data_IF_279969606181
#
_entry.id   IF_279969606181
#
_cell.length_a   1.000
_cell.length_b   1.000
_cell.length_c   1.000
_cell.angle_alpha   90.00
_cell.angle_beta   90.00
_cell.angle_gamma   90.00
#
_symmetry.space_group_name_H-M   'P 1'
#
loop_
_entity.id
_entity.type
_entity.pdbx_description
1 polymer ?
#
# COMPACT_ATOMS: atom_id res chain seq x y z
N UNK A 1 1.18 1.05 -26.78
CA UNK A 1 2.79 1.68 -26.17
C UNK A 1 2.49 2.64 -25.01
N UNK A 2 1.49 3.30 -25.41
CA UNK A 2 0.80 4.41 -24.70
C UNK A 2 0.37 4.38 -23.76
N UNK A 3 -0.04 3.48 -23.57
CA UNK A 3 -0.99 2.93 -21.64
C UNK A 3 0.10 2.27 -20.89
N UNK A 4 1.27 1.92 -21.72
CA UNK A 4 2.12 1.60 -20.33
C UNK A 4 2.76 2.40 -20.23
N UNK A 5 3.03 3.12 -20.59
CA UNK A 5 4.01 4.99 -20.42
C UNK A 5 3.12 5.31 -19.08
N UNK A 6 2.14 5.55 -19.41
CA UNK A 6 1.02 6.07 -18.14
C UNK A 6 0.86 5.61 -17.12
N UNK A 7 1.36 4.43 -17.13
CA UNK A 7 0.88 3.34 -15.99
C UNK A 7 2.08 2.95 -15.64
N UNK A 8 3.25 3.35 -15.93
CA UNK A 8 4.69 3.07 -15.33
C UNK A 8 4.94 4.55 -14.79
N UNK A 9 4.26 5.85 -15.26
CA UNK A 9 4.66 6.65 -14.45
C UNK A 9 3.67 7.18 -13.47
N UNK A 10 2.24 6.19 -13.55
CA UNK A 10 1.30 6.25 -12.35
C UNK A 10 1.49 5.14 -11.31
N UNK A 11 2.49 4.19 -11.55
CA UNK A 11 3.04 3.23 -11.26
C UNK A 11 4.81 3.97 -9.89
N UNK A 12 5.43 4.61 -10.65
CA UNK A 12 6.49 5.52 -9.74
C UNK A 12 5.72 6.78 -9.12
N UNK A 13 5.07 7.11 -9.29
CA UNK A 13 4.10 8.22 -8.55
C UNK A 13 3.43 7.79 -7.65
N UNK A 14 3.06 7.02 -7.48
CA UNK A 14 2.14 5.98 -6.36
C UNK A 14 3.58 5.50 -5.48
N UNK A 15 4.72 4.83 -6.15
CA UNK A 15 5.81 4.60 -5.00
C UNK A 15 6.22 5.83 -4.46
N UNK A 16 6.46 6.76 -4.96
CA UNK A 16 6.79 8.22 -4.56
C UNK A 16 6.35 8.89 -3.64
N UNK A 17 5.10 8.85 -3.72
CA UNK A 17 3.66 9.07 -2.47
C UNK A 17 3.44 8.06 -1.53
N UNK A 18 3.84 6.72 -1.49
CA UNK A 18 3.68 5.50 -0.74
C UNK A 18 4.90 6.19 0.38
N UNK A 19 6.19 6.02 -0.27
CA UNK A 19 7.84 6.44 0.36
C UNK A 19 7.34 7.54 1.15
N UNK A 20 6.72 8.79 0.56
CA UNK A 20 7.20 10.03 1.48
C UNK A 20 5.91 9.95 2.61
N UNK A 21 4.85 9.58 2.40
CA UNK A 21 3.58 9.20 3.24
C UNK A 21 4.44 8.48 4.40
N UNK A 22 4.90 7.16 4.49
CA UNK A 22 5.37 6.61 5.90
C UNK A 22 6.60 7.23 6.33
N UNK A 23 7.79 7.85 5.45
CA UNK A 23 8.22 8.46 6.40
C UNK A 23 7.99 9.91 6.91
N UNK A 24 7.20 10.62 6.46
CA UNK A 24 6.54 11.60 7.14
C UNK A 24 5.55 11.30 8.60
N UNK A 25 5.12 9.84 8.28
CA UNK A 25 4.23 9.28 9.48
C UNK A 25 5.47 8.97 10.47
N UNK A 26 6.41 8.87 9.89
CA UNK A 26 7.49 8.57 11.29
C UNK A 26 8.18 9.82 11.55
N UNK A 27 8.98 10.98 11.34
CA UNK A 27 8.75 11.91 11.80
C UNK A 27 7.81 12.63 12.46
N UNK A 28 6.58 12.51 12.24
CA UNK A 28 5.18 13.10 12.88
C UNK A 28 5.91 12.55 14.14
N UNK A 29 5.31 11.15 14.37
CA UNK A 29 5.68 10.14 16.12
C UNK A 29 6.97 10.45 16.45
N UNK A 30 8.34 10.84 15.94
CA UNK A 30 9.81 11.13 16.45
C UNK A 30 9.02 12.70 17.24
N UNK A 31 8.59 13.67 16.11
CA UNK A 31 8.42 15.04 16.48
C UNK A 31 7.24 14.86 17.57
N UNK A 32 6.23 14.23 17.63
CA UNK A 32 5.04 14.12 18.55
C UNK A 32 5.01 12.84 19.07
N UNK A 33 5.87 12.53 20.44
CA UNK A 33 5.50 11.25 21.03
C UNK A 33 3.75 10.73 21.67
N UNK A 34 3.69 12.23 21.76
CA UNK A 34 2.09 11.98 22.63
C UNK A 34 0.87 11.40 21.23
N UNK A 35 1.24 11.60 20.35
CA UNK A 35 0.58 10.99 19.21
C UNK A 35 0.47 9.72 18.70
N UNK A 36 -0.77 9.15 19.30
CA UNK A 36 -1.19 7.38 19.60
C UNK A 36 -0.96 6.87 17.94
N UNK A 37 -0.99 6.05 17.66
CA UNK A 37 -1.26 5.22 16.05
C UNK A 37 -2.48 5.50 15.83
N UNK A 38 -3.69 5.24 16.63
CA UNK A 38 -5.34 5.52 16.19
C UNK A 38 -5.52 6.74 15.72
N UNK A 39 -4.73 7.62 16.35
CA UNK A 39 -5.28 9.36 16.02
C UNK A 39 -4.38 9.63 14.60
N UNK A 40 -3.43 9.16 14.54
CA UNK A 40 -2.60 8.79 13.18
C UNK A 40 -3.84 8.46 11.85
N UNK A 41 -4.11 6.96 12.09
CA UNK A 41 -4.89 6.49 11.28
C UNK A 41 -6.31 7.08 10.85
N UNK A 42 -6.66 7.61 12.12
CA UNK A 42 -8.09 8.82 12.04
C UNK A 42 -7.76 9.41 11.38
N UNK A 43 -6.89 10.46 11.67
CA UNK A 43 -6.38 11.99 10.21
C UNK A 43 -5.89 11.42 8.89
N UNK A 44 -5.26 10.48 9.06
CA UNK A 44 -5.20 10.06 7.50
C UNK A 44 -6.71 9.53 6.68
N UNK A 45 -7.16 8.16 7.15
CA UNK A 45 -8.42 8.02 7.07
C UNK A 45 -9.67 9.15 6.37
N UNK A 46 -9.95 10.15 7.76
CA UNK A 46 -10.91 11.32 7.61
C UNK A 46 -10.16 12.39 5.99
N UNK A 47 -9.23 12.08 6.15
CA UNK A 47 -8.78 13.12 4.67
C UNK A 47 -8.68 12.56 3.75
N UNK A 48 -8.56 11.29 3.57
CA UNK A 48 -8.76 10.42 2.42
C UNK A 48 -9.80 10.20 2.23
N UNK A 49 -10.87 10.07 3.10
CA UNK A 49 -12.65 9.93 2.74
C UNK A 49 -12.95 11.11 1.82
N UNK A 50 -12.30 12.74 2.77
CA UNK A 50 -13.02 13.72 2.15
C UNK A 50 -12.02 13.87 0.67
N UNK A 51 -11.41 13.33 0.64
CA UNK A 51 -10.78 13.71 -0.85
C UNK A 51 -11.20 12.68 -1.72
N UNK A 52 -11.73 11.64 -1.21
CA UNK A 52 -12.36 10.43 -2.06
C UNK A 52 -13.88 10.92 -2.55
N UNK A 53 -14.33 11.63 -1.55
CA UNK A 53 -15.97 12.27 -1.72
C UNK A 53 -15.80 13.09 -2.97
N UNK A 54 -14.75 14.29 -2.49
CA UNK A 54 -14.64 15.42 -3.48
C UNK A 54 -14.57 14.72 -4.71
N UNK A 55 -13.13 13.48 -4.83
CA UNK A 55 -13.32 13.15 -6.72
C UNK A 55 -14.31 12.54 -7.06
N UNK A 56 -15.29 11.72 -6.08
CA UNK A 56 -16.83 11.53 -6.57
C UNK A 56 -18.07 12.29 -7.25
N UNK A 57 -17.95 12.99 -6.37
CA UNK A 57 -18.85 14.36 -6.86
C UNK A 57 -18.12 15.30 -7.70
N UNK A 58 -17.14 15.39 -8.07
CA UNK A 58 -16.12 15.84 -9.50
C UNK A 58 -16.61 14.85 -10.85
N UNK A 59 -16.50 13.50 -10.28
CA UNK A 59 -16.45 12.90 -11.61
C UNK A 59 -17.97 12.03 -11.44
N UNK A 60 -19.05 12.66 -10.93
CA UNK A 60 -20.62 12.51 -11.10
C UNK A 60 -20.89 11.22 -10.77
N UNK A 61 -19.49 10.14 -10.17
CA UNK A 61 -20.02 8.87 -10.43
C UNK A 61 -21.07 8.38 -9.07
N UNK A 62 -20.66 9.53 -7.76
CA UNK A 62 -21.41 8.90 -6.61
C UNK A 62 -22.72 8.65 -6.80
N UNK A 63 -23.77 8.78 -7.59
CA UNK A 63 -24.85 8.27 -7.25
C UNK A 63 -25.19 7.34 -7.84
N UNK A 64 -24.04 6.79 -9.32
CA UNK A 64 -23.97 5.56 -9.98
C UNK A 64 -23.59 4.39 -9.15
N UNK A 65 -22.42 4.83 -8.26
CA UNK A 65 -22.15 3.77 -6.71
C UNK A 65 -23.12 3.60 -6.48
N UNK A 66 -23.93 4.54 -5.77
CA UNK A 66 -25.23 4.08 -4.87
C UNK A 66 -26.45 3.11 -5.01
N UNK A 67 -26.30 3.90 -6.55
CA UNK A 67 -27.50 3.08 -7.24
C UNK A 67 -27.16 1.78 -7.31
N UNK A 68 -25.56 1.66 -7.64
CA UNK A 68 -25.30 -0.48 -8.08
C UNK A 68 -25.14 -1.48 -6.27
N UNK A 69 -24.86 0.07 -5.53
CA UNK A 69 -25.14 -0.94 -4.24
C UNK A 69 -26.37 -1.42 -3.70
N UNK A 70 -27.39 -0.65 -4.03
CA UNK A 70 -28.77 -0.64 -3.52
C UNK A 70 -29.45 -1.62 -4.95
N UNK A 71 -29.00 -2.06 -5.75
CA UNK A 71 -29.48 -2.64 -6.74
C UNK A 71 -29.09 -4.82 -6.30
N UNK A 72 -27.73 -4.50 -5.95
CA UNK A 72 -26.70 -5.81 -5.60
C UNK A 72 -26.40 -6.03 -4.03
N UNK A 73 -27.70 -6.02 -3.12
CA UNK A 73 -27.57 -6.51 -1.62
C UNK A 73 -25.89 -7.17 -1.39
N UNK A 74 -25.49 -8.58 -2.23
CA UNK A 74 -24.52 -9.12 -2.21
C UNK A 74 -23.12 -8.24 -1.97
N UNK A 75 -23.08 -7.44 -2.64
CA UNK A 75 -21.74 -6.27 -3.09
C UNK A 75 -21.61 -5.82 -1.47
N UNK A 76 -22.72 -4.77 -1.00
CA UNK A 76 -22.68 -4.45 0.38
C UNK A 76 -21.77 -5.23 1.43
N UNK A 77 -22.09 -6.68 1.01
CA UNK A 77 -21.76 -8.02 2.25
C UNK A 77 -20.35 -7.85 2.01
N UNK A 78 -19.51 -8.23 0.38
CA UNK A 78 -18.34 -7.48 -0.20
C UNK A 78 -17.56 -6.58 0.48
N UNK A 79 -18.17 -5.45 0.01
CA UNK A 79 -17.69 -4.55 0.48
C UNK A 79 -17.50 -4.31 2.19
N UNK A 80 -17.85 -4.92 2.87
CA UNK A 80 -17.94 -4.62 4.41
C UNK A 80 -17.09 -5.71 4.96
N UNK A 81 -16.93 -7.18 4.25
CA UNK A 81 -16.06 -7.82 4.94
C UNK A 81 -14.65 -7.06 4.07
N UNK A 82 -14.22 -6.62 3.20
CA UNK A 82 -13.23 -6.16 2.28
C UNK A 82 -12.77 -4.76 3.57
N UNK A 83 -13.98 -4.21 3.89
CA UNK A 83 -13.39 -2.96 4.50
C UNK A 83 -13.44 -3.39 6.37
N UNK A 84 -13.76 -4.42 6.43
CA UNK A 84 -13.18 -4.71 8.02
C UNK A 84 -11.97 -5.16 8.18
N UNK A 85 -11.70 -6.44 7.14
CA UNK A 85 -9.56 -6.77 6.79
C UNK A 85 -9.28 -5.16 6.26
N UNK A 86 -9.31 -4.10 5.43
CA UNK A 86 -8.28 -3.13 5.52
C UNK A 86 -8.55 -2.46 6.83
N UNK A 87 -9.37 -2.18 7.85
CA UNK A 87 -9.47 -1.69 8.82
C UNK A 87 -8.01 -2.42 9.59
N UNK A 88 -8.31 -3.55 9.57
CA UNK A 88 -7.33 -4.29 10.44
C UNK A 88 -5.71 -4.42 10.08
N UNK A 89 -5.91 -4.24 8.53
CA UNK A 89 -4.51 -4.53 7.78
C UNK A 89 -3.84 -2.93 7.88
N UNK A 90 -4.78 -2.08 8.07
CA UNK A 90 -4.27 -0.39 8.54
C UNK A 90 -3.72 -0.64 9.79
N UNK A 91 -4.47 -0.87 10.99
CA UNK A 91 -3.86 -1.25 11.59
C UNK A 91 -2.90 -1.64 12.38
N UNK A 92 -2.33 -3.03 11.39
CA UNK A 92 -0.96 -3.49 11.61
C UNK A 92 0.12 -2.68 10.69
N UNK A 93 -0.47 -1.77 9.81
CA UNK A 93 0.83 -1.39 9.51
C UNK A 93 1.31 -0.10 10.25
N UNK A 94 -0.06 0.64 10.24
CA UNK A 94 0.38 2.07 11.25
C UNK A 94 1.61 1.84 12.80
N UNK A 95 0.76 0.25 13.30
CA UNK A 95 1.79 -0.45 14.36
C UNK A 95 3.17 -0.80 14.00
N UNK A 96 2.87 -1.40 12.84
CA UNK A 96 4.42 -1.42 12.16
C UNK A 96 5.19 -0.41 12.01
N UNK A 97 4.85 0.54 11.52
CA UNK A 97 5.64 1.75 11.48
C UNK A 97 5.89 2.09 12.54
N UNK A 98 5.14 2.49 13.73
CA UNK A 98 5.54 3.18 14.90
C UNK A 98 6.11 2.26 15.69
N UNK A 99 6.41 1.35 15.63
CA UNK A 99 7.56 0.41 16.69
C UNK A 99 8.74 0.12 15.62
N UNK A 100 8.78 -0.09 14.60
CA UNK A 100 9.84 -1.10 13.73
C UNK A 100 10.35 0.49 12.64
N UNK A 101 9.81 1.24 12.56
CA UNK A 101 9.84 2.49 11.79
C UNK A 101 9.29 1.72 9.94
N UNK A 102 9.86 3.16 8.95
CA UNK A 102 9.57 2.88 7.81
C UNK A 102 10.01 1.77 7.22
N UNK A 103 11.67 1.57 7.42
CA UNK A 103 12.38 0.34 6.47
C UNK A 103 11.86 -1.09 7.00
N UNK A 104 11.54 -1.00 7.95
CA UNK A 104 10.85 -2.54 8.27
C UNK A 104 9.54 -3.00 7.73
N UNK A 105 8.51 -1.96 7.67
CA UNK A 105 6.99 -1.35 6.81
C UNK A 105 7.45 -2.34 5.69
N UNK A 106 8.44 -1.34 5.00
CA UNK A 106 8.55 -1.83 3.23
C UNK A 106 9.74 -2.32 3.24
N UNK A 107 10.04 -3.34 4.15
CA UNK A 107 10.79 -4.47 3.80
C UNK A 107 9.55 -5.98 3.95
N UNK A 108 8.80 -5.51 4.72
CA UNK A 108 7.70 -6.75 4.99
C UNK A 108 6.47 -6.45 3.64
N UNK A 109 6.38 -5.18 3.32
CA UNK A 109 5.29 -4.93 2.31
C UNK A 109 6.03 -5.91 1.07
N UNK A 110 7.61 -5.47 0.80
CA UNK A 110 8.36 -6.19 -0.22
C UNK A 110 8.29 -7.28 -0.51
N UNK A 111 8.43 -8.11 0.81
CA UNK A 111 8.45 -9.56 0.56
C UNK A 111 7.42 -10.39 0.60
N UNK A 112 6.18 -9.56 1.00
CA UNK A 112 4.78 -10.11 0.71
C UNK A 112 4.48 -10.23 -0.59
N UNK A 113 5.21 -8.71 -1.25
CA UNK A 113 4.25 -8.88 -2.72
C UNK A 113 5.03 -9.55 -3.29
N UNK A 114 6.43 -10.21 -3.36
CA UNK A 114 7.65 -10.83 -3.87
C UNK A 114 6.69 -12.25 -3.66
N UNK A 115 6.36 -12.74 -2.91
CA UNK A 115 5.98 -14.23 -2.77
C UNK A 115 4.59 -13.98 -3.35
N UNK A 116 3.39 -13.10 -3.54
CA UNK A 116 2.49 -13.03 -4.46
C UNK A 116 2.54 -13.35 -5.64
N UNK A 117 3.49 -12.56 -6.19
CA UNK A 117 4.19 -12.88 -7.66
C UNK A 117 4.76 -14.24 -7.99
N UNK A 118 5.65 -14.75 -7.11
CA UNK A 118 5.85 -16.01 -7.27
C UNK A 118 5.27 -17.15 -7.53
N UNK A 119 4.24 -16.87 -6.41
CA UNK A 119 3.00 -17.66 -6.15
C UNK A 119 1.98 -17.52 -7.97
N UNK A 120 1.71 -16.35 -8.26
CA UNK A 120 1.22 -16.04 -9.34
C UNK A 120 1.76 -16.90 -10.45
N UNK A 121 2.62 -16.75 -10.65
CA UNK A 121 3.64 -17.10 -11.53
C UNK A 121 4.06 -18.73 -12.04
N UNK A 122 3.93 -19.64 -10.83
CA UNK A 122 3.50 -20.92 -10.42
C UNK A 122 2.42 -21.27 -10.75
N UNK A 123 1.07 -20.72 -10.07
CA UNK A 123 -0.49 -20.65 -10.04
C UNK A 123 -0.80 -20.52 -11.86
N UNK A 124 -0.61 -19.55 -12.21
CA UNK A 124 -0.85 -19.24 -13.72
C UNK A 124 0.09 -19.43 -14.90
N UNK A 125 1.48 -20.51 -14.56
CA UNK A 125 2.09 -21.40 -15.79
C UNK A 125 2.92 -19.86 -16.64
N UNK A 126 2.98 -19.01 -16.41
CA UNK A 126 3.39 -18.16 -16.76
C UNK A 126 5.56 -17.70 -16.99
N UNK A 127 5.89 -17.95 -17.95
CA UNK A 127 6.84 -17.67 -17.98
C UNK A 127 7.59 -16.45 -17.62
N UNK A 128 7.88 -16.54 -16.48
CA UNK A 128 8.64 -14.83 -16.80
C UNK A 128 9.61 -15.05 -17.85
N UNK A 129 9.20 -13.71 -18.98
CA UNK A 129 10.51 -13.30 -19.69
C UNK A 129 11.52 -12.89 -19.11
N UNK A 130 12.43 -12.52 -20.32
CA UNK A 130 13.79 -12.36 -19.69
C UNK A 130 14.07 -11.29 -19.17
N UNK A 131 13.09 -9.36 -19.28
CA UNK A 131 12.96 -8.44 -17.72
C UNK A 131 12.37 -9.01 -16.80
N UNK A 132 11.47 -10.00 -16.75
CA UNK A 132 10.83 -10.00 -15.04
C UNK A 132 11.96 -10.81 -14.69
N UNK A 133 12.52 -11.88 -15.00
CA UNK A 133 13.72 -12.48 -14.29
C UNK A 133 14.80 -11.54 -14.26
N UNK A 134 15.37 -10.19 -14.69
CA UNK A 134 16.02 -9.63 -13.97
C UNK A 134 15.46 -8.34 -13.65
N UNK A 135 14.27 -8.14 -13.58
CA UNK A 135 13.51 -7.34 -12.42
C UNK A 135 13.34 -8.07 -10.68
N UNK A 136 12.80 -9.34 -10.99
CA UNK A 136 13.34 -10.01 -9.85
C UNK A 136 14.66 -10.25 -8.91
N UNK A 137 15.53 -10.64 -9.80
CA UNK A 137 17.20 -10.34 -9.19
C UNK A 137 17.28 -9.04 -8.66
N UNK A 138 17.24 -7.98 -8.73
CA UNK A 138 16.96 -6.49 -8.90
C UNK A 138 16.56 -6.57 -7.79
N UNK A 139 15.15 -6.86 -7.33
CA UNK A 139 14.47 -6.75 -5.89
C UNK A 139 15.27 -7.48 -5.35
N UNK A 140 15.28 -8.86 -5.30
CA UNK A 140 15.73 -9.49 -4.38
C UNK A 140 17.29 -9.00 -3.89
N UNK A 141 18.09 -8.56 -5.09
CA UNK A 141 19.27 -7.58 -4.32
C UNK A 141 19.18 -6.41 -3.61
N UNK A 142 17.91 -5.48 -3.75
CA UNK A 142 17.38 -3.96 -3.28
C UNK A 142 17.28 -5.04 -1.52
N UNK A 143 16.10 -6.01 -1.39
CA UNK A 143 15.94 -6.57 -0.21
C UNK A 143 16.99 -6.99 0.63
N UNK A 144 17.84 -7.70 0.04
CA UNK A 144 18.93 -8.57 0.84
C UNK A 144 20.14 -7.89 1.07
N UNK A 145 19.79 -6.32 0.46
CA UNK A 145 21.22 -4.87 0.79
C UNK A 145 20.71 -4.29 1.85
N UNK A 146 19.34 -4.20 2.16
CA UNK A 146 18.22 -3.08 3.27
C UNK A 146 18.23 -3.99 4.04
N UNK A 147 18.35 -5.43 4.43
CA UNK A 147 18.44 -5.96 5.27
C UNK A 147 19.67 -6.18 5.77
N UNK A 148 20.62 -6.12 5.10
CA UNK A 148 22.31 -5.95 5.89
C UNK A 148 22.42 -4.81 6.30
N UNK A 149 21.98 -3.50 5.66
CA UNK A 149 22.34 -2.26 6.45
C UNK A 149 21.47 -2.11 7.75
N UNK A 150 20.19 -2.61 7.34
CA UNK A 150 19.03 -2.47 8.20
C UNK A 150 19.42 -3.03 9.96
N UNK A 151 20.19 -4.03 9.36
CA UNK A 151 21.04 -4.66 10.95
C UNK A 151 22.48 -4.34 11.26
N UNK A 152 23.40 -3.24 10.53
CA UNK A 152 24.30 -2.60 10.93
C UNK A 152 24.23 -1.41 11.46
N UNK A 153 22.57 -1.01 11.68
CA UNK A 153 22.32 0.71 12.06
C UNK A 153 21.55 0.19 13.43
N UNK A 154 22.08 -0.59 14.21
CA UNK A 154 21.12 -1.05 15.95
C UNK A 154 22.11 -1.82 16.46
N UNK A 155 23.54 -1.61 16.24
CA UNK A 155 24.21 -2.06 17.45
C UNK A 155 25.21 -0.61 17.63
#
# INVERSE_FOLDING_TARGET
HETQLVGLLLLALYVAADSFTSQWQSRVYKAHPTVDQYQMMFAVNVWSAMLTLAALVLSSELFVSLEFLAANPPAVWDNLLISITSASGQLFIYFTIRRFGPVVFTIIMTTRQMFSMVLSTLSFGHTLGLPGAAGSVVVFGVLFHRIKRGGSGGA
#
